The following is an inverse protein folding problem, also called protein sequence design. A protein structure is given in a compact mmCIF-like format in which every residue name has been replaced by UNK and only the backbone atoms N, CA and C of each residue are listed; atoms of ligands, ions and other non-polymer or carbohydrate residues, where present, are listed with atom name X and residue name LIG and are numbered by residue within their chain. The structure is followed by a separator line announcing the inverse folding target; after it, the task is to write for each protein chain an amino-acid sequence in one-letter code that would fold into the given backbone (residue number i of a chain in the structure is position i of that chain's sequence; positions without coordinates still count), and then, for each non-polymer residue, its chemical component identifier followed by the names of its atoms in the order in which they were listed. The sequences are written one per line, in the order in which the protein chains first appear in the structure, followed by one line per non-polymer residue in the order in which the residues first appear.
data_IF_041798835177
#
_entry.id   IF_041798835177
#
_cell.length_a   1.000
_cell.length_b   1.000
_cell.length_c   1.000
_cell.angle_alpha   90.00
_cell.angle_beta   90.00
_cell.angle_gamma   90.00
#
_symmetry.space_group_name_H-M   'P 1'
#
loop_
_entity.id
_entity.type
_entity.pdbx_description
1 polymer ?
#
# COMPACT_ATOMS: atom_id res chain seq x y z
N UNK A 1 38.35 24.50 13.86
CA UNK A 1 37.05 24.06 13.72
C UNK A 1 36.44 23.63 11.62
N UNK A 2 37.16 24.99 10.99
CA UNK A 2 36.86 25.11 9.65
C UNK A 2 37.11 23.69 8.85
N UNK A 3 38.29 22.93 9.41
CA UNK A 3 38.51 21.50 8.56
C UNK A 3 37.79 20.63 9.27
N UNK A 4 36.96 20.85 10.26
CA UNK A 4 36.35 19.29 11.02
C UNK A 4 34.98 19.83 9.93
N UNK A 5 34.66 21.23 9.70
CA UNK A 5 33.14 21.50 8.99
C UNK A 5 33.28 20.58 8.13
N UNK A 6 34.36 21.31 7.03
CA UNK A 6 35.10 20.56 5.59
C UNK A 6 34.73 19.20 5.80
N UNK A 7 35.48 18.40 7.00
CA UNK A 7 35.43 16.87 6.71
C UNK A 7 34.08 16.09 7.33
N UNK A 8 33.48 16.81 7.83
CA UNK A 8 32.15 15.88 7.97
C UNK A 8 31.00 16.66 6.72
N UNK A 9 31.20 17.73 5.94
CA UNK A 9 30.52 17.82 4.88
C UNK A 9 30.78 16.95 3.75
N UNK A 10 32.26 16.40 3.60
CA UNK A 10 32.84 15.59 3.15
C UNK A 10 32.11 13.83 3.29
N UNK A 11 32.36 13.62 4.67
CA UNK A 11 32.09 12.38 5.22
C UNK A 11 29.62 12.02 4.77
N UNK A 12 29.17 13.20 4.98
CA UNK A 12 28.19 13.42 4.67
C UNK A 12 28.15 13.22 3.18
N UNK A 13 28.46 13.61 1.93
CA UNK A 13 28.31 13.38 0.92
C UNK A 13 28.89 11.70 0.11
N UNK A 14 30.36 11.33 1.10
CA UNK A 14 30.30 10.10 0.87
C UNK A 14 28.97 9.19 0.93
N UNK A 15 28.74 9.62 2.05
CA UNK A 15 27.95 8.33 2.73
C UNK A 15 26.45 8.88 2.09
N UNK A 16 26.09 9.62 1.04
CA UNK A 16 24.90 10.18 0.38
C UNK A 16 24.80 8.98 -0.82
N UNK A 17 26.22 9.60 -1.53
CA UNK A 17 26.71 8.74 -2.66
C UNK A 17 26.97 7.21 -2.63
N UNK A 18 27.33 6.33 -1.26
CA UNK A 18 27.42 5.28 -0.95
C UNK A 18 25.54 4.71 -0.99
N UNK A 19 24.91 4.99 0.03
CA UNK A 19 23.60 5.07 -0.18
C UNK A 19 22.97 5.17 -1.50
N UNK A 20 23.29 5.73 -2.26
CA UNK A 20 22.61 6.21 -3.36
C UNK A 20 22.92 4.82 -4.56
N UNK A 21 24.25 4.64 -4.30
CA UNK A 21 24.96 3.47 -5.47
C UNK A 21 24.40 2.45 -4.74
N UNK A 22 24.05 1.68 -3.67
CA UNK A 22 23.25 0.69 -3.07
C UNK A 22 22.13 0.75 -3.61
N UNK A 23 21.31 1.63 -3.69
CA UNK A 23 20.13 1.52 -3.74
C UNK A 23 19.72 1.19 -5.35
N UNK A 24 21.00 1.73 -6.30
CA UNK A 24 20.61 1.86 -7.79
C UNK A 24 21.37 0.37 -8.06
N UNK A 25 22.18 -0.36 -7.19
CA UNK A 25 22.26 -1.60 -7.51
C UNK A 25 21.45 -2.57 -7.09
N UNK A 26 20.61 -2.28 -5.89
CA UNK A 26 19.29 -3.40 -5.20
C UNK A 26 18.32 -3.05 -6.60
N UNK A 27 18.01 -1.84 -6.99
CA UNK A 27 16.87 -1.33 -7.78
C UNK A 27 17.35 -2.15 -9.54
N UNK A 28 18.23 -2.48 -9.66
CA UNK A 28 18.62 -3.25 -10.98
C UNK A 28 18.72 -4.46 -10.69
N UNK A 29 19.34 -5.12 -9.75
CA UNK A 29 18.97 -7.09 -9.08
C UNK A 29 17.57 -6.92 -9.04
N UNK A 30 16.83 -6.28 -8.64
CA UNK A 30 14.88 -6.71 -8.81
C UNK A 30 14.60 -6.82 -9.69
N UNK A 31 14.94 -6.82 -11.19
CA UNK A 31 14.44 -6.65 -12.33
C UNK A 31 14.15 -7.69 -12.75
N UNK A 32 14.67 -9.01 -12.29
CA UNK A 32 14.84 -10.62 -12.64
C UNK A 32 13.44 -10.95 -12.98
N UNK A 33 12.94 -11.93 -14.04
CA UNK A 33 11.22 -11.86 -14.46
C UNK A 33 10.89 -12.96 -12.86
N UNK A 34 9.71 -11.97 -12.78
CA UNK A 34 9.20 -12.29 -11.65
C UNK A 34 8.15 -13.60 -11.62
N UNK A 35 8.33 -14.14 -10.81
CA UNK A 35 6.75 -15.29 -10.96
C UNK A 35 5.54 -14.80 -10.81
N UNK A 36 4.26 -15.31 -11.81
CA UNK A 36 3.14 -15.08 -12.19
C UNK A 36 2.45 -15.06 -10.16
N UNK A 37 1.96 -13.95 -9.58
CA UNK A 37 1.20 -13.36 -8.73
C UNK A 37 0.06 -14.27 -8.87
N UNK A 38 -0.15 -15.10 -7.47
CA UNK A 38 -1.36 -16.24 -7.73
C UNK A 38 -2.51 -14.85 -6.79
N UNK A 39 -3.20 -14.75 -7.86
CA UNK A 39 -4.33 -13.67 -7.16
C UNK A 39 -5.24 -13.93 -6.30
N UNK A 40 -5.43 -15.60 -6.43
CA UNK A 40 -6.34 -16.56 -6.14
C UNK A 40 -6.15 -16.47 -4.22
N UNK A 41 -5.05 -16.82 -3.91
CA UNK A 41 -4.47 -17.36 -2.86
C UNK A 41 -4.62 -15.52 -1.99
N UNK A 42 -4.80 -14.28 -2.04
CA UNK A 42 -4.83 -13.56 -1.17
C UNK A 42 -6.15 -12.48 -1.25
N UNK A 43 -6.34 -12.30 -0.20
CA UNK A 43 -7.59 -10.87 0.14
C UNK A 43 -6.93 -9.39 0.56
N UNK A 44 -6.89 -8.77 -0.14
CA UNK A 44 -6.59 -7.48 0.03
C UNK A 44 -7.84 -6.50 1.19
N UNK A 45 -6.98 -6.22 2.45
CA UNK A 45 -7.68 -5.99 3.52
C UNK A 45 -7.51 -4.46 3.14
N UNK A 46 -8.59 -3.23 3.03
CA UNK A 46 -8.49 -1.80 3.23
C UNK A 46 -9.09 -1.21 4.05
N UNK A 47 -8.95 -0.87 5.39
CA UNK A 47 -9.76 0.02 6.00
C UNK A 47 -9.81 1.48 5.33
N UNK A 48 -11.06 2.06 5.00
CA UNK A 48 -11.60 3.21 4.54
C UNK A 48 -11.72 4.01 5.04
N UNK A 49 -11.65 5.50 4.68
CA UNK A 49 -12.11 6.37 5.35
C UNK A 49 -12.25 7.38 4.32
N UNK A 50 -13.34 8.50 4.62
CA UNK A 50 -14.05 9.58 3.17
C UNK A 50 -12.75 10.48 3.60
N UNK A 51 -12.95 11.45 2.91
CA UNK A 51 -11.80 12.47 2.79
C UNK A 51 -11.24 12.82 2.11
N UNK A 52 -10.32 11.80 1.44
CA UNK A 52 -9.66 11.92 -0.04
C UNK A 52 -10.34 12.18 -1.24
N UNK A 53 -9.98 13.38 -1.73
CA UNK A 53 -10.66 13.55 -3.17
C UNK A 53 -10.16 12.53 -4.30
N UNK A 54 -9.64 11.71 -3.81
CA UNK A 54 -8.74 10.51 -4.89
C UNK A 54 -9.31 9.32 -4.65
N UNK A 55 -10.02 8.81 -3.51
CA UNK A 55 -10.39 7.82 -2.88
C UNK A 55 -11.03 6.43 -3.77
N UNK A 56 -11.75 6.97 -4.71
CA UNK A 56 -12.58 6.68 -5.63
C UNK A 56 -11.84 6.20 -6.72
N UNK A 57 -10.68 6.76 -7.30
CA UNK A 57 -9.74 6.45 -7.86
C UNK A 57 -8.77 5.40 -7.80
N UNK A 58 -8.17 5.78 -6.26
CA UNK A 58 -7.17 4.54 -5.87
C UNK A 58 -7.76 3.48 -5.82
N UNK A 59 -8.96 3.33 -5.20
CA UNK A 59 -9.59 2.11 -5.36
C UNK A 59 -9.48 1.47 -6.52
N UNK A 60 -10.06 1.89 -7.67
CA UNK A 60 -10.46 1.69 -8.75
C UNK A 60 -8.93 0.83 -9.22
N UNK A 61 -8.19 1.85 -8.82
CA UNK A 61 -6.55 1.79 -9.59
C UNK A 61 -6.66 -0.14 -9.30
N UNK A 62 -6.31 -0.48 -8.21
CA UNK A 62 -6.32 -1.50 -6.94
C UNK A 62 -7.30 -2.55 -8.32
N UNK A 63 -8.87 -2.20 -7.83
CA UNK A 63 -9.32 -3.25 -8.52
C UNK A 63 -9.20 -3.52 -10.47
N UNK A 64 -8.46 -2.65 -11.18
CA UNK A 64 -8.42 -2.57 -12.55
C UNK A 64 -6.75 -3.21 -12.47
N UNK A 65 -5.94 -3.63 -11.93
CA UNK A 65 -4.70 -4.27 -12.17
C UNK A 65 -4.88 -6.13 -11.44
N UNK A 66 -5.80 -6.10 -10.83
CA UNK A 66 -6.06 -7.57 -10.78
C UNK A 66 -7.19 -8.36 -11.43
N UNK A 67 -7.66 -9.56 -11.80
CA UNK A 67 -8.79 -10.00 -12.24
C UNK A 67 -9.89 -11.14 -10.76
N UNK A 68 -8.68 -11.59 -10.14
CA UNK A 68 -8.81 -12.40 -8.80
C UNK A 68 -8.76 -12.25 -7.83
N UNK A 69 -8.12 -11.38 -7.25
CA UNK A 69 -7.75 -10.81 -6.04
C UNK A 69 -9.05 -10.42 -5.22
N UNK A 70 -9.47 -10.82 -3.66
CA UNK A 70 -10.52 -10.48 -3.03
C UNK A 70 -10.41 -8.96 -2.52
N UNK A 71 -11.23 -8.67 -2.52
CA UNK A 71 -11.19 -7.08 -1.40
C UNK A 71 -12.65 -6.88 -0.40
N UNK A 72 -11.81 -6.81 0.75
CA UNK A 72 -12.43 -6.31 1.66
C UNK A 72 -12.39 -4.96 2.56
N UNK A 73 -13.61 -4.05 2.17
CA UNK A 73 -13.11 -3.19 2.41
C UNK A 73 -14.08 -2.41 3.70
N UNK A 74 -13.64 -2.06 4.48
CA UNK A 74 -13.94 -2.08 6.02
C UNK A 74 -14.06 -0.37 6.68
N UNK A 75 -15.45 -0.29 6.01
CA UNK A 75 -15.70 1.20 6.53
C UNK A 75 -16.70 1.69 7.59
N UNK A 76 -16.34 2.53 8.25
CA UNK A 76 -17.26 3.07 9.57
C UNK A 76 -18.52 3.19 9.21
N UNK A 77 -19.55 3.07 10.10
CA UNK A 77 -20.92 2.74 9.64
C UNK A 77 -21.37 4.42 9.88
N UNK A 78 -20.99 4.82 10.28
CA UNK A 78 -20.86 6.29 10.27
C UNK A 78 -20.75 7.29 9.09
N UNK A 79 -19.76 6.40 8.79
CA UNK A 79 -18.86 7.16 7.16
C UNK A 79 -19.82 7.06 6.03
N UNK A 80 -21.01 8.13 5.92
CA UNK A 80 -21.93 7.53 4.84
C UNK A 80 -20.87 8.13 3.33
N UNK A 81 -20.28 9.04 3.07
CA UNK A 81 -19.73 8.99 2.39
C UNK A 81 -19.05 8.31 1.56
N UNK A 82 -18.02 7.44 2.59
CA UNK A 82 -17.40 6.09 1.91
C UNK A 82 -18.38 5.39 1.30
N UNK A 83 -19.07 4.88 2.27
CA UNK A 83 -20.15 4.04 1.47
C UNK A 83 -20.55 4.30 0.02
N UNK A 84 -20.88 5.21 0.50
CA UNK A 84 -21.80 6.26 -1.42
C UNK A 84 -20.36 5.69 -2.46
N UNK A 85 -19.11 5.99 -2.37
CA UNK A 85 -18.16 5.73 -2.68
C UNK A 85 -18.05 4.48 -3.50
N UNK A 86 -17.87 3.55 -2.25
CA UNK A 86 -17.72 2.15 -2.29
C UNK A 86 -19.31 1.29 -3.55
N UNK A 87 -20.15 2.08 -2.82
CA UNK A 87 -21.66 1.54 -4.02
C UNK A 87 -20.96 1.95 -5.21
N UNK A 88 -20.95 3.10 -5.36
CA UNK A 88 -20.63 3.82 -6.88
C UNK A 88 -19.78 2.49 -7.69
N UNK A 89 -18.64 2.07 -6.85
CA UNK A 89 -18.18 1.26 -7.45
C UNK A 89 -18.13 0.11 -7.71
N UNK A 90 -19.25 -0.50 -6.69
CA UNK A 90 -19.85 -1.96 -6.84
C UNK A 90 -20.91 -1.98 -7.96
N UNK A 91 -21.32 -1.04 -8.26
CA UNK A 91 -22.34 -1.04 -9.53
C UNK A 91 -21.60 -1.87 -11.21
N UNK A 92 -20.42 -1.41 -11.06
CA UNK A 92 -19.71 -2.49 -12.05
C UNK A 92 -19.76 -3.63 -11.25
N UNK A 93 -20.55 -4.14 -12.03
CA UNK A 93 -20.19 -5.80 -11.65
C UNK A 93 -19.26 -6.89 -11.78
N UNK A 94 -17.76 -6.20 -12.43
CA UNK A 94 -16.71 -7.20 -12.71
C UNK A 94 -15.91 -6.60 -11.70
N UNK A 95 -16.40 -5.78 -10.66
CA UNK A 95 -15.72 -5.78 -9.38
C UNK A 95 -16.53 -6.24 -8.57
N UNK A 96 -17.69 -5.97 -8.36
CA UNK A 96 -18.44 -5.97 -7.18
C UNK A 96 -18.40 -7.63 -7.09
N UNK A 97 -18.22 -8.39 -7.95
CA UNK A 97 -17.56 -10.12 -7.69
C UNK A 97 -17.00 -10.24 -6.67
N UNK A 98 -15.79 -9.20 -6.71
CA UNK A 98 -14.65 -9.50 -5.64
C UNK A 98 -14.15 -8.72 -4.36
N UNK A 99 -15.81 -7.97 -4.32
CA UNK A 99 -15.30 -6.83 -3.21
C UNK A 99 -16.61 -7.27 -2.70
N UNK A 100 -15.96 -7.17 -0.40
CA UNK A 100 -16.73 -7.48 0.52
C UNK A 100 -16.88 -5.90 1.22
N UNK A 101 -17.69 -5.87 1.23
CA UNK A 101 -18.07 -4.01 2.31
C UNK A 101 -18.61 -4.32 3.48
N UNK A 102 -17.31 -4.25 4.45
CA UNK A 102 -18.18 -4.50 6.17
C UNK A 102 -18.10 -3.31 6.67
N UNK A 103 -19.45 -2.82 7.35
CA UNK A 103 -19.60 -1.61 7.97
C UNK A 103 -19.02 -1.97 9.34
N UNK A 104 -18.64 -1.26 9.84
CA UNK A 104 -18.03 -1.70 11.47
C UNK A 104 -18.38 -0.50 12.59
N UNK A 105 -18.72 -0.70 13.75
CA UNK A 105 -19.21 -0.26 14.30
C UNK A 105 -18.12 0.50 14.93
N UNK A 106 -18.58 1.54 15.80
CA UNK A 106 -17.88 3.20 16.26
C UNK A 106 -16.80 2.29 16.96
N UNK A 107 -15.55 2.72 16.80
CA UNK A 107 -14.37 2.07 17.92
C UNK A 107 -14.10 2.51 18.91
N UNK A 108 -13.59 1.35 19.95
CA UNK A 108 -13.45 1.87 21.05
C UNK A 108 -12.70 3.37 21.32
N UNK A 109 -13.16 3.75 22.50
CA UNK A 109 -12.14 4.47 23.12
C UNK A 109 -10.81 3.94 23.11
N UNK A 110 -9.21 4.78 22.71
CA UNK A 110 -8.21 4.71 23.20
C UNK A 110 -7.44 3.17 21.82
N UNK A 111 -8.49 2.49 21.57
CA UNK A 111 -7.86 1.50 20.80
C UNK A 111 -7.35 2.35 19.18
N UNK A 112 -6.50 1.37 18.08
CA UNK A 112 -6.20 2.14 16.96
C UNK A 112 -7.18 1.19 16.08
N UNK A 113 -7.91 2.65 15.11
CA UNK A 113 -8.83 2.48 14.26
C UNK A 113 -8.49 1.05 13.48
N UNK A 114 -7.64 1.08 13.04
CA UNK A 114 -7.15 0.31 11.65
C UNK A 114 -6.94 -0.99 12.08
N UNK A 115 -6.50 -1.14 13.35
CA UNK A 115 -5.62 -2.31 13.86
C UNK A 115 -7.43 -2.86 14.07
N UNK A 116 -8.26 -2.38 14.61
CA UNK A 116 -9.77 -2.38 15.01
C UNK A 116 -10.31 -3.21 14.15
N UNK A 117 -10.14 -2.28 13.17
CA UNK A 117 -11.26 -2.92 11.79
C UNK A 117 -10.81 -4.13 11.53
N UNK A 118 -9.95 -3.89 11.15
CA UNK A 118 -8.80 -5.83 10.34
C UNK A 118 -9.22 -6.94 11.80
N UNK A 119 -9.45 -6.71 13.37
CA UNK A 119 -9.22 -7.68 13.43
C UNK A 119 -11.07 -8.28 13.44
N UNK A 120 -11.86 -7.22 13.72
CA UNK A 120 -13.17 -7.46 13.18
C UNK A 120 -13.48 -8.18 12.01
N UNK A 121 -12.47 -8.89 11.05
CA UNK A 121 -12.76 -9.24 9.58
C UNK A 121 -11.79 -10.12 9.59
N UNK A 122 -10.91 -10.75 10.53
CA UNK A 122 -9.78 -12.00 10.55
C UNK A 122 -10.48 -13.17 9.97
N UNK A 123 -11.69 -13.28 10.74
CA UNK A 123 -12.24 -14.83 11.30
C UNK A 123 -12.90 -15.26 9.56
N UNK A 124 -13.63 -13.78 8.88
CA UNK A 124 -13.73 -13.61 7.96
C UNK A 124 -13.18 -13.87 6.34
N UNK A 125 -11.89 -14.35 6.80
CA UNK A 125 -11.06 -14.32 5.25
C UNK A 125 -10.80 -15.93 5.00
N UNK A 126 -11.52 -15.93 3.43
CA UNK A 126 -11.72 -17.47 3.03
C UNK A 126 -9.85 -18.02 2.12
N UNK A 127 -9.05 -16.44 1.80
CA UNK A 127 -8.08 -17.17 1.43
C UNK A 127 -6.81 -17.30 2.78
N UNK A 128 -5.60 -17.82 2.27
CA UNK A 128 -4.78 -18.25 2.87
C UNK A 128 -3.87 -16.84 3.44
N UNK A 129 -4.13 -15.94 2.48
CA UNK A 129 -2.62 -14.88 2.68
C UNK A 129 -3.20 -13.11 2.76
N UNK A 130 -2.90 -12.36 3.51
CA UNK A 130 -3.40 -11.11 3.58
C UNK A 130 -2.83 -10.14 3.24
N UNK A 131 -3.00 -9.28 2.88
CA UNK A 131 -2.50 -7.89 1.76
C UNK A 131 -3.40 -6.64 3.21
N UNK A 132 -2.61 -6.05 3.66
CA UNK A 132 -3.08 -4.87 4.13
C UNK A 132 -2.64 -3.80 3.49
N UNK A 133 -3.55 -2.68 3.18
CA UNK A 133 -3.66 -1.93 2.39
C UNK A 133 -4.04 -0.42 2.92
N UNK A 134 -3.13 0.53 2.70
CA UNK A 134 -4.42 2.15 3.22
C UNK A 134 -4.74 2.30 2.36
N UNK A 135 -5.66 3.11 2.16
CA UNK A 135 -7.09 3.55 1.23
C UNK A 135 -6.30 4.46 0.20
N UNK A 136 -5.52 5.13 0.45
CA UNK A 136 -4.93 6.06 -0.38
C UNK A 136 -3.63 5.53 -1.39
N UNK A 137 -3.10 4.14 -1.23
CA UNK A 137 -2.37 3.19 -1.60
C UNK A 137 -2.91 2.94 -2.20
N UNK A 138 -1.91 2.63 -3.95
CA UNK A 138 -1.85 1.62 -4.52
C UNK A 138 -0.82 0.66 -4.80
N UNK A 139 -1.22 -0.92 -5.02
CA UNK A 139 -0.12 -1.66 -4.94
C UNK A 139 0.45 -2.09 -6.55
N UNK A 140 1.43 -1.95 -7.04
CA UNK A 140 1.92 -2.52 -8.21
C UNK A 140 2.16 -4.20 -8.33
N UNK A 141 0.66 -4.33 -8.44
CA UNK A 141 0.39 -6.10 -8.64
C UNK A 141 1.19 -6.75 -9.48
N UNK A 142 2.06 -6.29 -10.76
CA UNK A 142 2.72 -6.88 -11.46
C UNK A 142 4.64 -7.13 -10.85
N UNK A 143 4.61 -6.59 -9.74
CA UNK A 143 5.52 -6.60 -8.98
C UNK A 143 5.85 -7.76 -7.80
N UNK A 144 4.49 -8.03 -7.59
CA UNK A 144 3.96 -9.14 -6.36
C UNK A 144 4.27 -10.28 -6.69
N UNK A 145 4.80 -10.79 -7.91
CA UNK A 145 5.64 -11.96 -7.93
C UNK A 145 6.45 -12.57 -6.99
N UNK A 146 7.38 -11.71 -6.15
CA UNK A 146 8.17 -12.37 -5.37
C UNK A 146 7.77 -12.82 -4.24
N UNK A 147 6.55 -12.51 -3.93
CA UNK A 147 5.76 -12.72 -2.70
C UNK A 147 5.92 -14.08 -2.83
N UNK A 148 5.58 -15.25 -3.89
CA UNK A 148 5.65 -16.34 -4.39
C UNK A 148 6.57 -17.05 -3.36
N UNK A 149 8.03 -16.88 -3.08
CA UNK A 149 8.85 -17.26 -2.40
C UNK A 149 8.85 -17.64 -0.93
N UNK A 150 7.75 -16.59 -0.59
CA UNK A 150 7.45 -17.00 0.99
C UNK A 150 5.91 -17.69 1.52
N UNK A 151 5.22 -17.98 -0.03
CA UNK A 151 4.30 -19.08 0.24
C UNK A 151 4.79 -20.21 0.86
N UNK A 152 3.33 -20.63 2.20
CA UNK A 152 4.11 -21.06 3.29
C UNK A 152 4.69 -21.00 4.24
N UNK A 153 5.35 -20.12 4.01
CA UNK A 153 5.98 -19.63 5.46
C UNK A 153 5.24 -18.31 6.28
N UNK A 154 5.46 -18.68 7.67
CA UNK A 154 4.46 -17.92 8.95
C UNK A 154 5.90 -16.47 8.74
N UNK A 155 5.68 -15.78 8.23
CA UNK A 155 6.49 -14.41 8.06
C UNK A 155 5.10 -13.23 7.92
N UNK A 156 5.67 -11.93 8.04
CA UNK A 156 5.11 -10.72 7.87
C UNK A 156 6.29 -9.96 7.30
N UNK A 157 5.40 -9.59 5.93
CA UNK A 157 6.75 -9.02 4.72
C UNK A 157 5.35 -7.56 5.00
N UNK A 158 7.10 -6.59 5.00
CA UNK A 158 6.33 -4.68 5.07
C UNK A 158 6.84 -4.25 3.28
N UNK A 159 6.08 -3.67 3.05
CA UNK A 159 5.96 -3.14 1.91
C UNK A 159 6.68 -1.50 2.45
N UNK A 160 7.56 -1.13 1.11
CA UNK A 160 8.21 0.31 1.37
C UNK A 160 6.56 1.22 0.58
N UNK A 161 6.23 2.04 1.07
CA UNK A 161 5.93 3.24 -0.02
C UNK A 161 6.29 4.05 -0.32
N UNK A 162 5.74 4.31 -1.47
CA UNK A 162 6.43 4.81 -2.53
C UNK A 162 5.39 6.11 -2.89
N UNK A 163 5.95 7.39 -2.67
CA UNK A 163 5.39 8.63 -3.21
C UNK A 163 5.51 8.83 -4.88
N UNK A 164 3.95 9.10 -5.73
CA UNK A 164 3.54 8.92 -6.77
C UNK A 164 3.82 10.56 -7.16
N UNK A 165 5.25 11.04 -7.59
CA UNK A 165 5.31 12.54 -7.97
C UNK A 165 3.82 12.66 -8.89
N UNK A 166 3.44 13.92 -8.78
CA UNK A 166 2.46 14.97 -9.54
C UNK A 166 3.20 15.80 -10.58
N UNK A 167 1.99 16.57 -11.09
CA UNK A 167 2.82 17.58 -11.90
C UNK A 167 3.55 18.90 -11.67
N UNK A 168 2.98 19.15 -10.36
CA UNK A 168 3.31 20.47 -9.93
C UNK A 168 4.45 20.20 -9.08
N UNK A 169 5.84 21.24 -8.84
CA UNK A 169 7.09 21.59 -8.41
C UNK A 169 7.19 20.70 -6.70
N UNK A 170 6.16 21.25 -6.21
CA UNK A 170 5.92 20.62 -5.00
C UNK A 170 5.31 19.50 -4.60
N UNK A 171 4.99 18.70 -5.33
CA UNK A 171 4.41 17.26 -5.51
C UNK A 171 6.17 16.67 -5.61
N UNK A 172 6.84 16.96 -6.43
CA UNK A 172 8.21 16.34 -7.13
C UNK A 172 8.80 16.41 -5.93
N UNK A 173 9.31 17.52 -5.40
CA UNK A 173 10.00 17.65 -4.17
C UNK A 173 9.61 17.33 -2.87
N UNK A 174 8.43 16.94 -2.41
CA UNK A 174 8.05 16.06 -1.47
C UNK A 174 8.23 14.45 -1.58
N UNK A 175 8.09 14.23 -2.61
CA UNK A 175 7.97 12.53 -3.23
C UNK A 175 9.29 12.32 -2.98
N UNK A 176 9.95 13.27 -3.35
CA UNK A 176 11.82 12.90 -3.83
C UNK A 176 12.04 13.10 -2.09
N UNK A 177 11.81 14.15 -1.49
CA UNK A 177 11.96 13.89 0.12
C UNK A 177 11.79 13.21 0.59
N UNK A 178 10.82 12.51 0.60
CA UNK A 178 9.55 11.07 0.98
C UNK A 178 10.33 10.10 0.84
N UNK A 179 10.35 9.58 -0.75
CA UNK A 179 10.92 8.44 -0.80
C UNK A 179 12.41 8.33 -1.51
N UNK A 180 13.33 9.29 -0.62
CA UNK A 180 14.99 9.57 -0.59
C UNK A 180 14.79 9.13 0.58
N UNK A 181 13.98 9.29 1.46
CA UNK A 181 14.43 8.70 3.23
C UNK A 181 13.82 7.30 3.56
N UNK A 182 13.07 7.06 2.51
CA UNK A 182 12.22 5.71 2.83
C UNK A 182 13.41 4.47 2.83
N UNK A 183 14.33 4.92 2.24
CA UNK A 183 15.83 3.99 1.95
C UNK A 183 16.65 3.67 2.91
#
# INVERSE_FOLDING_TARGET
MKLLVIFLGVAYLLLFLIRWLLSFIYYKKGQSHLADFPEELFTVVQPILSGDPRLANDLRANLQQTESVEFYWLIDQSDTEAQRVADQICQDASFAQRIRIFLIEDVPQGINPKSYKIEQVVEELTRPYLIVLDDDSVIDFSKMGELTTYLGQEVILTGIPYNQERSNFWSKLVAAFVNGNSF
#
